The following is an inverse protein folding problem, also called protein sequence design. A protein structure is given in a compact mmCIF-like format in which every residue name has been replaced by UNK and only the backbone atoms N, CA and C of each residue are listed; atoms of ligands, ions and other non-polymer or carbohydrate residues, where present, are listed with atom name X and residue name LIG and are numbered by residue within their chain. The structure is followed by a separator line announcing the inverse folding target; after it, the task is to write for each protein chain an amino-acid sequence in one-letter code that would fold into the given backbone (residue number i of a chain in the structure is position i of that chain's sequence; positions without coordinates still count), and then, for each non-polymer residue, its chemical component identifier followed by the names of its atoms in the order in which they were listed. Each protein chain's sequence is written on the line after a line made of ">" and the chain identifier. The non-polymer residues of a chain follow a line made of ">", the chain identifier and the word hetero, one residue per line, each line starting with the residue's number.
data_IF_794201584749
#
_entry.id   IF_794201584749
#
_cell.length_a   1.000
_cell.length_b   1.000
_cell.length_c   1.000
_cell.angle_alpha   90.00
_cell.angle_beta   90.00
_cell.angle_gamma   90.00
#
_symmetry.space_group_name_H-M   'P 1'
#
loop_
_entity.id
_entity.type
_entity.pdbx_description
1 polymer ?
#
# COMPACT_ATOMS: atom_id res chain seq x y z
N UNK A 1 11.72 -10.95 5.67
CA UNK A 1 12.37 -10.08 5.57
C UNK A 1 12.71 -10.31 4.65
N UNK A 2 13.86 -9.23 4.26
CA UNK A 2 14.46 -8.47 3.01
C UNK A 2 15.89 -9.33 2.91
N UNK A 3 16.60 -9.48 1.85
CA UNK A 3 17.56 -9.52 1.73
C UNK A 3 18.71 -8.71 2.25
N UNK A 4 19.85 -8.64 2.73
CA UNK A 4 20.52 -7.67 3.55
C UNK A 4 21.29 -6.60 2.41
N UNK A 5 21.31 -7.04 1.33
CA UNK A 5 21.75 -5.63 -0.15
C UNK A 5 20.75 -5.10 -0.62
N UNK A 6 19.36 -5.29 0.09
CA UNK A 6 18.15 -4.61 -0.28
C UNK A 6 18.14 -3.77 0.54
N UNK A 7 18.05 -2.12 0.22
CA UNK A 7 17.69 -1.46 0.85
C UNK A 7 16.36 -0.53 0.33
N UNK A 8 15.64 -0.23 1.57
CA UNK A 8 14.10 0.19 1.21
C UNK A 8 14.23 1.94 1.65
N UNK A 9 14.03 2.73 0.24
CA UNK A 9 14.31 3.89 -0.27
C UNK A 9 12.77 4.60 -0.58
N UNK A 10 11.53 4.09 -0.46
CA UNK A 10 10.76 4.59 -1.52
C UNK A 10 9.27 4.73 -0.34
N UNK A 11 8.32 5.28 -1.06
CA UNK A 11 8.43 5.69 -2.16
C UNK A 11 9.16 7.29 -3.03
N UNK A 12 9.44 6.78 -4.12
CA UNK A 12 10.58 7.92 -4.72
C UNK A 12 9.36 8.66 -5.64
N UNK A 13 9.34 9.67 -5.49
CA UNK A 13 8.58 10.51 -6.08
C UNK A 13 8.91 12.43 -6.13
N UNK A 14 8.91 12.83 -7.01
CA UNK A 14 9.29 13.88 -7.47
C UNK A 14 8.66 15.33 -6.36
N UNK A 15 9.06 15.86 -5.81
CA UNK A 15 9.21 17.29 -5.08
C UNK A 15 7.87 18.06 -5.72
N UNK A 16 8.23 18.20 -7.29
CA UNK A 16 7.01 19.06 -7.97
C UNK A 16 6.41 18.32 -8.99
N UNK A 17 5.11 18.16 -8.98
CA UNK A 17 3.92 17.95 -9.81
C UNK A 17 2.99 18.94 -10.74
N UNK A 18 2.58 18.50 -11.98
CA UNK A 18 2.07 19.30 -12.46
C UNK A 18 0.79 19.66 -11.81
N UNK A 19 0.88 21.07 -11.74
CA UNK A 19 -0.72 21.44 -10.97
C UNK A 19 -2.14 20.91 -11.82
N UNK A 20 -3.16 21.20 -10.79
CA UNK A 20 -4.82 21.47 -11.49
C UNK A 20 -5.08 21.98 -13.02
N UNK A 21 -5.55 21.99 -13.59
CA UNK A 21 -5.76 22.34 -14.83
C UNK A 21 -6.90 23.16 -14.32
N UNK A 22 -7.57 24.80 -14.78
CA UNK A 22 -8.39 25.37 -14.36
C UNK A 22 -10.08 25.07 -14.46
N UNK A 23 -9.84 24.26 -15.25
CA UNK A 23 -10.90 23.43 -15.44
C UNK A 23 -11.47 22.30 -14.05
N UNK A 24 -10.34 20.94 -14.19
CA UNK A 24 -10.04 20.37 -13.23
C UNK A 24 -10.44 20.86 -11.56
N UNK A 25 -9.62 22.23 -11.47
CA UNK A 25 -9.64 22.92 -10.30
C UNK A 25 -11.27 23.50 -9.97
N UNK A 26 -11.94 24.39 -11.25
CA UNK A 26 -13.37 24.88 -10.95
C UNK A 26 -14.30 23.38 -11.03
N UNK A 27 -13.94 22.29 -11.56
CA UNK A 27 -14.90 21.13 -11.16
C UNK A 27 -14.86 20.62 -9.59
N UNK A 28 -13.54 20.48 -9.38
CA UNK A 28 -13.27 19.61 -7.67
C UNK A 28 -13.58 20.33 -7.02
N UNK A 29 -13.89 21.85 -6.88
CA UNK A 29 -13.93 23.28 -5.79
C UNK A 29 -15.24 22.95 -5.50
N UNK A 30 -16.27 22.93 -6.51
CA UNK A 30 -17.77 22.58 -6.31
C UNK A 30 -18.34 21.28 -5.62
N UNK A 31 -17.46 20.18 -5.57
CA UNK A 31 -17.81 18.97 -4.56
C UNK A 31 -16.77 18.58 -3.53
N UNK A 32 -18.05 18.01 -2.47
CA UNK A 32 -17.36 17.80 -1.60
C UNK A 32 -16.18 16.30 -1.27
N UNK A 33 -16.99 14.93 -2.31
CA UNK A 33 -16.51 14.00 -2.11
C UNK A 33 -16.16 13.51 -3.08
N UNK A 34 -15.04 14.11 -3.88
CA UNK A 34 -14.89 13.68 -5.18
C UNK A 34 -13.96 11.85 -5.26
N UNK A 35 -14.72 11.05 -6.24
CA UNK A 35 -13.70 10.08 -6.15
C UNK A 35 -13.17 10.29 -7.64
N UNK A 36 -12.16 10.16 -7.56
CA UNK A 36 -11.18 10.23 -8.76
C UNK A 36 -10.99 8.29 -9.02
N UNK A 37 -10.69 8.63 -10.56
CA UNK A 37 -10.65 6.86 -11.48
C UNK A 37 -9.60 7.10 -12.25
N UNK A 38 -8.69 6.22 -12.38
CA UNK A 38 -7.69 6.03 -13.53
C UNK A 38 -7.16 4.50 -13.21
N UNK A 39 -7.28 3.86 -14.30
CA UNK A 39 -6.36 2.55 -14.37
C UNK A 39 -5.12 2.65 -15.32
N UNK A 40 -4.20 3.71 -15.09
CA UNK A 40 -3.06 3.48 -15.88
C UNK A 40 -3.44 3.68 -17.41
N UNK A 41 -1.74 3.91 -17.96
CA UNK A 41 -1.83 4.22 -19.24
C UNK A 41 -1.56 3.15 -20.44
N UNK A 42 -1.82 1.65 -19.63
CA UNK A 42 -1.63 0.67 -20.73
C UNK A 42 -3.10 0.01 -20.39
N UNK A 43 -4.00 0.58 -19.84
CA UNK A 43 -4.87 -0.68 -19.66
C UNK A 43 -6.28 -0.24 -20.99
N UNK A 44 -6.58 -1.08 -21.51
CA UNK A 44 -7.91 -0.88 -22.11
C UNK A 44 -8.78 -1.76 -21.00
N UNK A 45 -10.05 -0.94 -21.07
CA UNK A 45 -11.19 -1.35 -20.63
C UNK A 45 -12.56 -1.66 -21.55
N UNK A 46 -13.00 -3.05 -21.80
CA UNK A 46 -13.90 -3.05 -22.53
C UNK A 46 -15.44 -2.57 -21.93
N UNK A 47 -16.31 -2.55 -23.06
CA UNK A 47 -17.75 -1.20 -22.71
C UNK A 47 -18.49 -2.36 -22.11
N UNK A 48 -18.65 -3.65 -21.53
CA UNK A 48 -19.39 -4.00 -20.40
C UNK A 48 -18.69 -3.59 -19.12
N UNK A 49 -17.38 -3.19 -18.62
CA UNK A 49 -16.83 -2.60 -17.73
C UNK A 49 -17.39 -1.30 -17.70
N UNK A 50 -17.08 -0.36 -18.27
CA UNK A 50 -17.22 1.02 -18.80
C UNK A 50 -18.74 0.92 -18.28
N UNK A 51 -19.20 0.36 -18.88
CA UNK A 51 -21.00 0.39 -18.34
C UNK A 51 -21.12 0.22 -17.10
N UNK A 52 -20.82 -0.62 -16.79
CA UNK A 52 -20.76 -0.78 -14.83
C UNK A 52 -20.45 -0.14 -14.05
N UNK A 53 -19.25 0.55 -15.22
CA UNK A 53 -18.14 1.99 -14.04
C UNK A 53 -19.09 3.16 -14.11
N UNK A 54 -19.83 3.33 -15.24
CA UNK A 54 -20.74 4.25 -15.69
C UNK A 54 -21.99 4.74 -14.65
N UNK A 55 -22.44 3.28 -14.77
CA UNK A 55 -23.60 2.96 -14.02
C UNK A 55 -23.95 3.06 -12.62
N UNK A 56 -22.37 2.50 -12.12
CA UNK A 56 -21.62 2.61 -10.31
C UNK A 56 -21.77 4.24 -10.35
N UNK A 57 -20.94 4.96 -11.41
CA UNK A 57 -21.13 6.54 -11.13
C UNK A 57 -22.03 7.31 -10.77
N UNK A 58 -23.07 7.08 -11.50
CA UNK A 58 -24.29 7.54 -11.80
C UNK A 58 -25.14 6.82 -10.13
N UNK A 59 -25.04 5.57 -9.79
CA UNK A 59 -25.76 5.44 -8.34
C UNK A 59 -25.12 5.90 -7.56
N UNK A 60 -23.80 6.12 -7.45
CA UNK A 60 -23.40 6.69 -6.25
C UNK A 60 -23.58 7.81 -5.54
N UNK A 61 -23.89 8.86 -7.38
CA UNK A 61 -24.27 10.16 -6.92
C UNK A 61 -25.41 10.48 -6.37
N UNK A 62 -26.67 9.65 -7.24
CA UNK A 62 -28.16 9.30 -6.62
C UNK A 62 -28.39 8.89 -5.44
N UNK A 63 -27.41 8.16 -4.51
CA UNK A 63 -27.62 7.58 -3.80
C UNK A 63 -26.58 8.48 -2.44
N UNK A 64 -25.79 9.92 -2.98
CA UNK A 64 -25.39 10.88 -2.10
C UNK A 64 -24.30 10.22 -1.71
N UNK A 65 -23.49 8.66 -2.03
CA UNK A 65 -22.14 8.42 -1.20
C UNK A 65 -21.45 9.45 -2.06
N UNK A 66 -21.21 10.11 -3.00
CA UNK A 66 -20.07 10.73 -3.55
C UNK A 66 -21.31 12.25 -3.91
N UNK A 67 -20.72 12.98 -3.89
CA UNK A 67 -21.09 14.39 -5.43
C UNK A 67 -20.66 14.41 -6.34
N UNK A 68 -19.32 13.95 -6.96
CA UNK A 68 -18.23 14.50 -7.94
C UNK A 68 -17.30 12.90 -8.30
N UNK A 69 -16.94 13.21 -9.66
CA UNK A 69 -16.31 11.99 -10.08
C UNK A 69 -15.46 12.56 -11.61
N UNK A 70 -14.01 12.32 -11.30
CA UNK A 70 -13.33 12.29 -12.25
C UNK A 70 -12.93 11.31 -12.49
N UNK A 71 -12.68 11.07 -14.07
CA UNK A 71 -12.78 10.09 -14.83
C UNK A 71 -11.32 10.39 -15.85
N UNK A 72 -10.47 9.36 -15.54
CA UNK A 72 -9.12 9.90 -16.68
C UNK A 72 -9.26 8.76 -17.34
N UNK A 73 -9.56 8.71 -18.95
CA UNK A 73 -10.11 7.47 -19.91
C UNK A 73 -8.49 7.58 -21.18
N UNK A 74 -7.69 7.19 -20.15
CA UNK A 74 -6.15 7.34 -20.84
C UNK A 74 -6.23 6.60 -22.50
N UNK A 75 -6.89 5.19 -22.92
CA UNK A 75 -6.22 4.80 -23.73
C UNK A 75 -7.73 4.32 -24.52
N UNK A 76 -9.32 4.67 -23.29
CA UNK A 76 -10.19 4.14 -23.74
C UNK A 76 -11.01 4.81 -24.56
N UNK A 77 -11.30 4.44 -25.92
CA UNK A 77 -12.89 5.17 -26.64
C UNK A 77 -13.08 5.41 -25.89
N UNK A 78 -14.49 6.52 -26.37
CA UNK A 78 -15.78 7.36 -26.24
C UNK A 78 -16.54 6.31 -27.00
N UNK A 79 -16.02 5.49 -27.88
CA UNK A 79 -17.07 4.34 -29.11
C UNK A 79 -16.83 3.25 -27.86
N UNK A 80 -15.92 2.83 -26.79
CA UNK A 80 -16.14 1.41 -25.80
C UNK A 80 -17.18 1.69 -25.19
N UNK A 81 -18.35 2.80 -24.83
CA UNK A 81 -19.41 2.89 -24.46
C UNK A 81 -20.90 2.47 -24.73
N UNK A 82 -21.58 2.12 -23.98
CA UNK A 82 -22.97 1.83 -24.94
C UNK A 82 -23.53 2.96 -24.51
N UNK A 83 -24.49 3.64 -25.92
CA UNK A 83 -25.52 4.85 -25.78
C UNK A 83 -26.19 5.28 -24.60
N UNK A 84 -26.81 4.18 -24.29
CA UNK A 84 -27.83 3.93 -23.04
C UNK A 84 -27.42 2.84 -21.84
N UNK A 85 -27.49 3.29 -20.96
CA UNK A 85 -27.11 2.50 -19.48
C UNK A 85 -28.35 2.27 -18.92
N UNK A 86 -29.09 1.49 -18.20
CA UNK A 86 -30.00 0.87 -17.39
C UNK A 86 -29.86 0.92 -15.67
N UNK A 87 -30.04 1.67 -14.84
CA UNK A 87 -29.23 1.51 -13.65
C UNK A 87 -30.21 0.34 -12.73
N UNK A 88 -30.17 0.15 -11.66
CA UNK A 88 -30.10 -1.00 -11.13
C UNK A 88 -31.57 -0.96 -10.96
N UNK A 89 -32.76 0.56 -10.60
CA UNK A 89 -34.01 0.39 -10.48
C UNK A 89 -34.99 0.25 -12.15
N UNK A 90 -34.31 0.23 -13.31
CA UNK A 90 -34.67 0.40 -14.18
C UNK A 90 -34.80 1.36 -15.03
N UNK A 91 -34.07 2.67 -14.58
CA UNK A 91 -34.04 3.94 -15.19
C UNK A 91 -32.94 3.87 -16.37
N UNK A 92 -33.45 4.40 -17.30
CA UNK A 92 -32.44 4.58 -18.29
C UNK A 92 -31.67 6.19 -18.43
N UNK A 93 -30.48 5.75 -18.60
CA UNK A 93 -29.74 7.28 -18.97
C UNK A 93 -28.73 7.25 -19.64
N UNK A 94 -28.45 8.40 -20.33
CA UNK A 94 -28.24 8.66 -21.73
C UNK A 94 -26.44 8.93 -21.17
N UNK A 95 -25.39 8.20 -22.13
CA UNK A 95 -24.19 8.12 -22.09
C UNK A 95 -23.20 9.12 -22.71
N UNK A 96 -23.79 9.75 -23.74
CA UNK A 96 -23.27 11.32 -24.53
C UNK A 96 -23.05 12.49 -23.66
N UNK A 97 -24.03 12.73 -22.52
CA UNK A 97 -23.84 14.18 -21.74
C UNK A 97 -22.92 13.62 -20.70
N UNK A 98 -22.45 12.30 -20.20
CA UNK A 98 -21.50 12.30 -19.46
C UNK A 98 -19.69 12.38 -20.11
N UNK A 99 -19.98 11.32 -21.26
CA UNK A 99 -18.37 11.52 -22.07
C UNK A 99 -18.24 12.65 -22.53
N UNK A 100 -19.25 13.88 -22.67
CA UNK A 100 -18.65 14.98 -22.74
C UNK A 100 -18.78 16.28 -22.31
N UNK A 101 -18.79 15.74 -21.02
CA UNK A 101 -18.96 16.57 -20.12
C UNK A 101 -20.01 17.28 -19.65
N UNK A 102 -21.03 17.64 -19.73
CA UNK A 102 -22.40 17.84 -19.55
C UNK A 102 -23.19 17.56 -18.50
N UNK A 103 -22.73 16.37 -17.83
CA UNK A 103 -22.82 15.85 -16.65
C UNK A 103 -22.48 17.13 -15.62
N UNK A 104 -23.53 17.86 -14.03
CA UNK A 104 -22.51 18.11 -13.40
C UNK A 104 -21.89 17.64 -12.36
N UNK A 105 -21.54 16.64 -12.32
CA UNK A 105 -21.64 15.43 -10.97
C UNK A 105 -19.97 14.38 -11.69
N UNK A 106 -19.62 14.57 -13.19
CA UNK A 106 -18.94 13.70 -13.71
C UNK A 106 -18.08 14.32 -14.71
N UNK A 107 -17.13 14.05 -14.43
CA UNK A 107 -16.17 15.02 -15.42
C UNK A 107 -14.51 14.32 -16.02
N UNK A 108 -14.97 13.69 -17.16
CA UNK A 108 -14.34 12.89 -17.92
C UNK A 108 -13.13 13.50 -18.78
N UNK A 109 -11.75 13.05 -18.64
CA UNK A 109 -10.68 13.55 -19.47
C UNK A 109 -9.74 12.59 -19.88
N UNK A 110 -9.11 12.81 -21.01
CA UNK A 110 -8.29 11.66 -21.64
C UNK A 110 -6.56 11.69 -20.33
N UNK A 111 -6.75 12.73 -19.47
CA UNK A 111 -5.19 12.88 -19.04
C UNK A 111 -5.90 13.99 -17.57
N UNK A 112 -5.34 13.24 -16.36
CA UNK A 112 -5.50 14.16 -15.45
C UNK A 112 -3.75 14.09 -14.48
N UNK A 113 -3.84 15.22 -13.92
CA UNK A 113 -2.26 15.66 -13.12
C UNK A 113 -2.68 14.81 -11.81
N UNK A 114 -2.86 12.76 -11.73
CA UNK A 114 -3.24 12.29 -10.83
C UNK A 114 -2.68 12.82 -9.30
N UNK A 115 -1.06 13.17 -9.32
CA UNK A 115 -1.22 13.64 -7.60
C UNK A 115 -1.76 14.87 -7.71
N UNK A 116 -1.80 15.75 -8.31
CA UNK A 116 -2.70 16.99 -7.75
C UNK A 116 -3.48 16.82 -7.71
N UNK A 117 -4.59 15.69 -7.93
CA UNK A 117 -5.95 15.19 -8.01
C UNK A 117 -6.03 14.24 -6.85
N UNK A 118 -5.42 13.80 -6.73
CA UNK A 118 -5.31 12.97 -4.90
C UNK A 118 -4.81 13.75 -4.09
N UNK A 119 -4.26 14.64 -4.33
CA UNK A 119 -3.58 15.68 -3.35
C UNK A 119 -4.40 16.73 -2.68
N UNK A 120 -5.92 16.35 -3.59
CA UNK A 120 -6.53 17.97 -3.15
C UNK A 120 -7.79 17.37 -2.23
N UNK A 121 -8.08 18.42 -1.03
CA UNK A 121 -8.31 18.29 0.05
C UNK A 121 -10.05 17.10 -0.24
N UNK A 122 -10.60 17.48 -1.45
CA UNK A 122 -11.93 16.94 -1.77
C UNK A 122 -11.88 15.36 -2.61
N UNK A 123 -10.87 15.43 -3.18
CA UNK A 123 -10.56 13.90 -3.62
C UNK A 123 -10.47 12.83 -2.09
N UNK A 124 -11.49 12.28 -1.87
CA UNK A 124 -11.52 10.84 -1.22
C UNK A 124 -11.67 9.44 -1.20
N UNK A 125 -11.46 9.32 -2.34
CA UNK A 125 -11.25 7.73 -2.99
C UNK A 125 -10.66 7.55 -3.87
N UNK A 126 -9.70 6.54 -4.35
CA UNK A 126 -9.15 6.35 -5.73
C UNK A 126 -9.36 5.25 -6.20
N UNK A 127 -10.24 5.39 -6.83
CA UNK A 127 -10.44 4.06 -7.60
C UNK A 127 -9.52 3.68 -8.94
N UNK A 128 -8.74 2.67 -8.61
CA UNK A 128 -7.46 2.25 -9.53
C UNK A 128 -7.01 0.96 -9.78
N UNK A 129 -6.16 0.73 -10.87
CA UNK A 129 -6.11 -0.46 -11.12
C UNK A 129 -5.17 -1.41 -9.59
N UNK A 130 -4.26 -0.62 -9.40
CA UNK A 130 -3.22 -0.62 -8.13
C UNK A 130 -1.97 -0.73 -8.67
N UNK A 131 -1.82 -0.25 -9.63
CA UNK A 131 -0.53 0.12 -10.16
C UNK A 131 0.57 0.86 -8.90
N UNK A 132 2.01 -0.11 -8.59
CA UNK A 132 2.96 0.33 -8.06
C UNK A 132 2.85 2.25 -7.59
N UNK A 133 2.95 2.72 -9.03
CA UNK A 133 3.09 4.51 -9.10
C UNK A 133 2.00 4.94 -8.48
N UNK A 134 0.67 4.72 -9.07
CA UNK A 134 -0.97 4.73 -8.40
C UNK A 134 -0.82 4.47 -6.96
N UNK A 135 -0.15 3.15 -6.33
CA UNK A 135 -0.48 3.06 -5.26
C UNK A 135 0.72 3.97 -3.84
N UNK A 136 1.64 4.40 -4.14
CA UNK A 136 2.21 5.11 -3.64
C UNK A 136 2.21 6.60 -3.93
N UNK A 137 1.73 6.59 -4.65
CA UNK A 137 0.87 8.39 -5.06
C UNK A 137 -0.35 8.22 -3.67
N UNK A 138 -0.83 7.50 -3.33
CA UNK A 138 -2.53 7.31 -3.03
C UNK A 138 -1.58 7.49 -1.26
N UNK A 139 -0.64 6.38 -1.03
CA UNK A 139 -0.53 6.69 -0.03
C UNK A 139 0.30 7.62 0.37
N UNK A 140 1.00 8.24 -0.42
CA UNK A 140 1.50 9.66 0.01
C UNK A 140 0.19 10.86 0.10
N UNK A 141 -0.44 10.82 -0.29
CA UNK A 141 -1.66 11.78 -0.28
C UNK A 141 -2.49 11.29 1.21
N UNK A 142 -2.17 9.88 1.76
CA UNK A 142 -3.14 9.54 2.21
C UNK A 142 -4.85 8.98 1.49
N UNK A 143 -4.73 8.69 0.62
CA UNK A 143 -6.10 8.82 -0.01
C UNK A 143 -6.26 7.29 -0.18
N UNK A 144 -7.35 6.80 0.52
CA UNK A 144 -7.81 5.41 0.45
C UNK A 144 -7.99 4.88 -0.92
N UNK A 145 -8.02 3.35 -1.53
CA UNK A 145 -8.13 2.90 -2.84
C UNK A 145 -9.11 1.71 -3.05
N UNK A 146 -10.24 2.18 -3.79
CA UNK A 146 -10.47 0.89 -4.33
C UNK A 146 -10.29 0.72 -5.34
N UNK A 147 -9.54 -0.90 -5.60
CA UNK A 147 -8.69 -1.38 -6.41
C UNK A 147 -9.15 -2.44 -7.10
N UNK A 148 -9.47 -2.42 -8.56
CA UNK A 148 -9.55 -3.47 -9.81
C UNK A 148 -8.42 -3.68 -10.35
N UNK A 149 -7.74 -4.46 -10.14
CA UNK A 149 -6.28 -5.63 -10.31
C UNK A 149 -6.70 -6.23 -12.18
N UNK A 150 -5.73 -5.53 -13.27
CA UNK A 150 -5.88 -6.37 -14.21
C UNK A 150 -4.77 -7.12 -14.77
N UNK A 151 -3.62 -7.48 -14.27
CA UNK A 151 -2.17 -8.16 -14.17
C UNK A 151 -1.32 -7.76 -13.56
N UNK A 152 0.10 -8.71 -14.14
CA UNK A 152 0.99 -7.99 -13.66
C UNK A 152 1.25 -8.18 -12.09
N UNK A 153 2.01 -7.08 -11.24
CA UNK A 153 1.53 -6.92 -9.64
C UNK A 153 0.82 -6.32 -8.90
N UNK A 154 0.13 -6.06 -9.78
CA UNK A 154 -1.88 -5.42 -9.50
C UNK A 154 -1.48 -6.12 -8.21
N UNK A 155 -2.32 -7.15 -8.28
CA UNK A 155 -3.09 -8.10 -7.34
C UNK A 155 -2.01 -7.70 -6.26
N UNK A 156 -0.74 -8.49 -6.24
CA UNK A 156 0.27 -8.08 -4.86
C UNK A 156 0.34 -6.93 -4.57
N UNK A 157 -0.08 -5.90 -5.25
CA UNK A 157 -0.31 -4.22 -4.74
C UNK A 157 -1.39 -4.14 -4.02
N UNK A 158 -2.58 -4.97 -4.78
CA UNK A 158 -3.73 -5.11 -3.84
C UNK A 158 -4.16 -5.46 -2.65
N UNK A 159 -3.54 -6.42 -2.62
CA UNK A 159 -3.22 -7.27 -1.03
C UNK A 159 -2.50 -6.68 -0.04
N UNK A 160 -1.51 -6.11 -0.68
CA UNK A 160 -0.64 -5.34 0.40
C UNK A 160 -1.48 -3.95 0.74
N UNK A 161 -2.21 -3.49 -0.10
CA UNK A 161 -2.95 -2.49 0.53
C UNK A 161 -3.54 -2.25 1.57
N UNK A 162 -4.93 -3.48 1.30
CA UNK A 162 -5.75 -4.10 1.89
C UNK A 162 -5.21 -4.57 3.10
N UNK A 163 -3.50 -5.50 3.08
CA UNK A 163 -3.50 -5.32 4.67
C UNK A 163 -2.84 -4.44 5.65
N UNK A 164 -2.48 -3.00 4.74
CA UNK A 164 -2.18 -1.95 5.29
C UNK A 164 -3.65 -1.49 6.02
N UNK A 165 -4.71 -1.60 5.79
CA UNK A 165 -6.19 -1.15 5.86
C UNK A 165 -6.13 -0.02 5.10
N UNK A 166 -6.11 0.39 4.02
CA UNK A 166 -6.32 1.67 3.49
C UNK A 166 -6.99 1.41 2.22
N UNK A 167 -7.30 0.05 1.62
CA UNK A 167 -7.81 -0.33 0.20
C UNK A 167 -8.97 -1.40 0.49
N UNK A 168 -9.66 -1.90 -0.60
CA UNK A 168 -10.14 -3.01 -0.48
C UNK A 168 -10.13 -3.37 -2.18
N UNK A 169 -10.31 -4.51 -2.18
CA UNK A 169 -10.07 -4.97 -4.04
C UNK A 169 -11.37 -5.79 -4.77
N UNK A 170 -11.15 -5.36 -5.95
CA UNK A 170 -12.51 -5.96 -6.72
C UNK A 170 -11.75 -7.55 -7.45
N UNK A 171 -12.85 -8.45 -7.91
CA UNK A 171 -12.65 -9.40 -8.78
C UNK A 171 -13.25 -8.99 -10.14
N UNK A 172 -12.29 -8.88 -11.17
CA UNK A 172 -12.51 -8.41 -12.52
C UNK A 172 -13.47 -9.41 -12.70
N UNK A 173 -13.68 -10.46 -12.96
CA UNK A 173 -14.85 -11.33 -13.15
C UNK A 173 -15.68 -11.61 -12.49
N UNK A 174 -16.00 -11.28 -11.56
CA UNK A 174 -17.43 -11.31 -11.12
C UNK A 174 -17.62 -9.71 -9.96
N UNK A 175 -17.52 -8.70 -11.40
CA UNK A 175 -17.73 -7.17 -10.66
C UNK A 175 -19.62 -7.21 -10.91
N UNK A 176 -20.18 -6.99 -9.27
CA UNK A 176 -21.34 -6.88 -9.28
C UNK A 176 -21.95 -4.91 -8.82
N UNK A 177 -22.61 -4.26 -9.41
CA UNK A 177 -22.46 -2.98 -9.48
C UNK A 177 -22.93 -2.50 -7.39
N UNK A 178 -23.73 -3.32 -7.38
CA UNK A 178 -24.15 -3.14 -5.38
C UNK A 178 -22.71 -3.65 -4.34
N UNK A 179 -22.31 -4.53 -4.99
CA UNK A 179 -20.47 -5.02 -4.15
C UNK A 179 -19.78 -3.72 -3.92
N UNK A 180 -19.70 -3.17 -5.71
CA UNK A 180 -18.78 -2.02 -5.52
C UNK A 180 -19.33 -0.56 -4.89
N UNK A 181 -20.48 -0.25 -4.96
CA UNK A 181 -21.20 0.98 -3.96
C UNK A 181 -21.29 0.79 -2.44
N UNK A 182 -21.20 -0.67 -2.00
CA UNK A 182 -20.81 -0.98 -0.47
C UNK A 182 -19.57 -0.58 -0.14
N UNK A 183 -18.80 -1.22 -1.24
CA UNK A 183 -17.06 -0.74 -1.01
C UNK A 183 -16.96 0.45 -0.74
N UNK A 184 -17.82 1.32 -1.60
CA UNK A 184 -17.07 2.83 -2.09
C UNK A 184 -17.56 3.15 -0.79
N UNK A 185 -19.07 2.84 -0.33
CA UNK A 185 -19.60 3.60 0.95
C UNK A 185 -18.85 3.13 2.22
N UNK A 186 -18.01 2.28 2.71
CA UNK A 186 -17.69 2.04 3.49
C UNK A 186 -16.19 2.19 3.33
N UNK A 187 -15.26 2.00 2.51
CA UNK A 187 -13.82 3.37 2.21
C UNK A 187 -14.16 4.49 2.87
N UNK A 188 -14.95 5.28 2.32
CA UNK A 188 -15.20 6.94 2.62
C UNK A 188 -15.79 6.75 4.32
N UNK A 189 -16.52 5.67 4.70
CA UNK A 189 -16.93 5.84 6.49
C UNK A 189 -16.19 5.51 7.40
N UNK A 190 -15.69 4.25 6.99
CA UNK A 190 -14.81 3.22 8.27
C UNK A 190 -13.84 4.24 8.76
N UNK A 191 -13.55 3.92 10.24
CA UNK A 191 -12.60 5.07 10.95
C UNK A 191 -11.59 3.88 11.17
N UNK A 192 -11.42 2.87 11.13
CA UNK A 192 -9.88 2.16 10.35
C UNK A 192 -9.27 2.82 9.68
N UNK A 193 -10.20 2.55 8.34
CA UNK A 193 -9.58 2.73 6.58
C UNK A 193 -8.80 4.45 7.09
N UNK A 194 -9.96 5.53 7.51
CA UNK A 194 -9.64 6.91 7.92
C UNK A 194 -8.16 6.84 8.83
N UNK A 195 -8.18 6.39 9.58
CA UNK A 195 -6.60 6.08 10.69
C UNK A 195 -5.98 5.19 9.78
N UNK A 196 -5.53 4.26 9.44
CA UNK A 196 -4.83 3.26 8.64
C UNK A 196 -4.46 4.70 7.56
N UNK A 197 -4.77 5.26 6.39
CA UNK A 197 -4.52 6.38 5.54
C UNK A 197 -3.64 7.16 6.31
N UNK A 198 -4.32 7.73 7.67
CA UNK A 198 -2.84 9.01 7.62
C UNK A 198 -2.17 8.69 7.91
N UNK A 199 -1.88 7.75 9.19
CA UNK A 199 -0.91 6.30 9.13
C UNK A 199 -0.15 6.59 8.47
N UNK A 200 -0.39 5.63 7.17
CA UNK A 200 0.12 5.42 5.76
C UNK A 200 0.98 6.46 5.08
N UNK A 201 0.12 7.60 5.36
CA UNK A 201 0.16 9.13 4.39
C UNK A 201 1.51 9.55 5.17
N UNK A 202 2.04 9.51 6.73
CA UNK A 202 2.74 10.07 7.50
C UNK A 202 3.66 9.02 6.97
N UNK A 203 3.94 7.89 7.34
CA UNK A 203 5.06 6.62 7.12
C UNK A 203 5.78 7.14 5.24
N UNK A 204 4.63 7.53 4.10
CA UNK A 204 5.12 7.13 2.95
C UNK A 204 5.58 8.80 2.81
N UNK A 205 5.48 9.95 3.42
CA UNK A 205 6.11 10.78 3.34
C UNK A 205 7.36 10.91 3.95
N UNK A 206 7.53 10.59 5.40
CA UNK A 206 8.18 9.79 6.06
C UNK A 206 9.88 9.13 4.90
N UNK A 207 9.10 8.23 4.42
CA UNK A 207 10.48 7.33 3.36
C UNK A 207 10.29 8.30 1.81
N UNK A 208 9.37 8.99 1.65
CA UNK A 208 9.94 9.58 0.40
C UNK A 208 11.38 10.57 0.39
N UNK A 209 11.59 11.06 1.55
CA UNK A 209 13.17 11.50 1.81
C UNK A 209 14.07 10.28 1.66
N UNK A 210 14.25 9.18 1.93
CA UNK A 210 14.80 8.27 1.15
C UNK A 210 15.62 8.28 0.15
N UNK A 211 15.49 8.98 -0.83
CA UNK A 211 15.71 9.11 -2.18
C UNK A 211 17.15 9.64 -2.49
N UNK A 212 17.38 10.03 -0.94
CA UNK A 212 18.85 10.86 -0.88
C UNK A 212 19.23 10.10 0.05
N UNK A 213 19.05 9.20 0.80
CA UNK A 213 19.62 7.99 1.40
C UNK A 213 19.85 7.11 0.09
N UNK A 214 19.16 6.79 -0.82
CA UNK A 214 19.56 5.98 -2.02
C UNK A 214 20.75 6.66 -2.81
N UNK A 215 21.05 7.89 -2.80
CA UNK A 215 21.89 8.74 -3.76
C UNK A 215 23.27 8.61 -3.04
N UNK A 216 23.18 8.62 -1.51
CA UNK A 216 24.24 8.24 -0.87
C UNK A 216 24.57 6.46 -0.93
N UNK A 217 23.88 5.96 -1.22
CA UNK A 217 24.25 4.54 -0.96
C UNK A 217 24.93 4.14 -2.31
N UNK A 218 24.13 4.97 -3.45
CA UNK A 218 24.83 4.77 -4.63
C UNK A 218 26.59 5.28 -4.79
N UNK A 219 26.52 6.42 -4.59
CA UNK A 219 28.02 7.34 -4.39
C UNK A 219 28.72 6.10 -3.26
N UNK A 220 28.07 5.79 -2.30
CA UNK A 220 29.31 4.94 -1.81
C UNK A 220 29.55 3.24 -2.20
N UNK A 221 29.02 3.01 -2.91
CA UNK A 221 28.95 1.59 -3.69
C UNK A 221 30.26 1.74 -5.01
N UNK A 222 29.94 2.90 -5.94
CA UNK A 222 30.48 3.40 -6.76
C UNK A 222 32.07 3.75 -6.55
N UNK A 223 32.27 4.57 -5.49
CA UNK A 223 33.27 4.59 -4.45
C UNK A 223 34.28 3.67 -4.17
N UNK A 224 33.60 2.74 -3.48
CA UNK A 224 34.10 1.95 -2.51
C UNK A 224 34.37 0.61 -3.94
N UNK A 225 34.07 0.34 -4.95
CA UNK A 225 34.06 -0.49 -6.04
C UNK A 225 35.04 0.00 -6.57
N UNK A 226 35.91 0.89 -6.93
CA UNK A 226 36.87 1.58 -7.24
C UNK A 226 37.90 1.73 -6.77
N UNK A 227 37.85 0.96 -5.13
CA UNK A 227 39.14 0.34 -4.27
C UNK A 227 39.52 -0.89 -4.37
N UNK A 228 38.77 -1.34 -5.17
CA UNK A 228 39.19 -3.15 -5.01
C UNK A 228 39.62 -3.46 -6.85
N UNK A 229 40.23 -3.74 -6.97
CA UNK A 229 41.28 -4.47 -8.38
C UNK A 229 40.02 -5.46 -9.19
N UNK A 230 39.52 -6.18 -7.62
CA UNK A 230 38.40 -7.20 -8.06
C UNK A 230 37.56 -6.87 -7.16
N UNK A 231 36.00 -7.37 -7.59
CA UNK A 231 34.67 -7.57 -6.67
C UNK A 231 34.81 -9.12 -6.88
N UNK A 232 34.88 -9.57 -5.24
CA UNK A 232 34.76 -10.56 -4.48
C UNK A 232 33.55 -10.59 -3.92
N UNK A 233 33.03 -12.22 -3.23
CA UNK A 233 32.36 -12.37 -2.23
C UNK A 233 32.06 -11.55 -0.95
N UNK A 234 33.66 -10.66 -0.38
CA UNK A 234 33.79 -9.79 0.84
C UNK A 234 33.01 -8.55 0.75
N UNK A 235 33.27 -8.04 -0.97
CA UNK A 235 32.67 -6.59 -1.30
C UNK A 235 30.95 -6.19 -0.67
N UNK A 236 30.98 -5.26 -0.08
CA UNK A 236 29.78 -4.62 0.77
C UNK A 236 29.23 -5.34 1.85
N UNK A 237 30.52 -6.34 2.71
CA UNK A 237 30.22 -7.35 3.47
C UNK A 237 29.68 -6.68 4.89
N UNK A 238 30.25 -5.50 5.22
CA UNK A 238 29.47 -5.08 6.48
C UNK A 238 28.00 -4.82 6.04
N UNK A 239 27.16 -4.67 4.88
CA UNK A 239 26.11 -5.07 5.09
C UNK A 239 24.86 -6.10 5.32
N UNK A 240 26.10 -6.80 4.70
CA UNK A 240 25.44 -8.26 5.29
C UNK A 240 25.47 -8.35 7.03
N UNK A 241 24.01 -9.25 7.40
CA UNK A 241 23.70 -9.60 8.68
C UNK A 241 25.07 -10.01 9.49
N UNK A 242 25.79 -10.62 10.28
CA UNK A 242 26.67 -10.94 10.99
C UNK A 242 26.40 -12.57 10.89
N UNK A 243 24.64 -12.61 11.62
CA UNK A 243 24.47 -13.86 11.50
C UNK A 243 24.46 -14.62 10.37
N UNK A 244 24.04 -14.46 8.88
CA UNK A 244 24.50 -14.74 7.79
C UNK A 244 25.85 -15.19 7.34
N UNK A 245 26.91 -15.08 8.25
CA UNK A 245 28.10 -15.10 7.88
C UNK A 245 28.98 -16.33 9.43
N UNK A 246 27.75 -16.45 9.96
CA UNK A 246 28.01 -17.30 10.99
C UNK A 246 27.77 -18.72 10.94
N UNK A 247 28.59 -19.49 11.66
CA UNK A 247 27.70 -21.23 11.84
C UNK A 247 26.50 -21.55 12.95
N UNK A 248 25.51 -22.22 11.94
CA UNK A 248 24.45 -22.49 12.58
C UNK A 248 24.00 -21.95 14.34
N UNK A 249 25.35 -22.59 14.82
CA UNK A 249 25.16 -23.07 16.80
C UNK A 249 25.73 -20.99 17.33
N UNK A 250 26.11 -20.33 16.01
CA UNK A 250 26.70 -19.04 16.77
C UNK A 250 25.84 -18.02 16.32
N UNK A 251 24.95 -18.22 14.82
CA UNK A 251 23.82 -17.20 14.33
C UNK A 251 22.54 -17.75 15.21
N UNK A 252 22.21 -18.42 16.08
CA UNK A 252 20.86 -19.15 16.94
C UNK A 252 21.43 -18.45 18.27
N UNK A 253 22.33 -18.40 19.37
CA UNK A 253 22.85 -18.33 20.21
C UNK A 253 22.89 -18.99 20.60
N UNK A 254 23.10 -20.99 20.32
CA UNK A 254 22.70 -21.40 21.02
C UNK A 254 24.03 -21.97 22.02
N UNK A 255 25.50 -21.57 21.57
CA UNK A 255 26.09 -21.17 23.02
C UNK A 255 26.18 -20.93 24.22
N UNK A 256 25.65 -19.22 24.07
CA UNK A 256 25.18 -18.83 25.20
C UNK A 256 23.74 -19.43 25.99
N UNK A 257 23.28 -19.91 24.87
CA UNK A 257 22.23 -20.41 25.88
C UNK A 257 22.48 -21.87 26.55
N UNK A 258 23.51 -22.74 25.95
CA UNK A 258 24.40 -24.01 26.26
C UNK A 258 24.84 -23.60 27.77
N UNK A 259 25.47 -22.38 27.75
CA UNK A 259 26.32 -21.63 29.19
C UNK A 259 25.27 -21.31 29.86
N UNK A 260 24.30 -20.47 29.41
CA UNK A 260 23.37 -20.29 30.71
C UNK A 260 22.88 -21.38 31.32
N UNK A 261 22.22 -22.24 30.56
CA UNK A 261 21.99 -23.64 30.92
C UNK A 261 23.05 -24.33 31.82
N UNK A 262 23.96 -24.61 31.64
CA UNK A 262 25.16 -24.94 32.36
C UNK A 262 25.02 -24.11 33.89
N UNK A 263 25.29 -22.78 34.11
CA UNK A 263 24.80 -22.36 35.18
C UNK A 263 23.95 -22.35 36.18
N UNK A 264 22.20 -22.66 35.59
CA UNK A 264 21.67 -22.79 35.85
C UNK A 264 21.99 -24.02 36.68
N UNK A 265 22.02 -25.26 35.88
CA UNK A 265 22.28 -26.56 36.61
C UNK A 265 22.93 -26.49 37.11
N UNK A 266 24.32 -25.98 37.30
CA UNK A 266 25.46 -26.02 38.06
C UNK A 266 25.04 -25.17 40.03
N UNK A 267 23.89 -23.76 39.47
CA UNK A 267 23.58 -23.64 41.16
C UNK A 267 22.12 -24.38 41.66
N UNK A 268 21.20 -25.02 40.63
CA UNK A 268 20.48 -26.48 41.29
C UNK A 268 21.70 -27.28 42.11
N UNK A 269 22.77 -28.29 41.65
CA UNK A 269 23.75 -28.71 41.88
C UNK A 269 24.27 -28.60 43.40
N UNK A 270 24.31 -27.31 43.27
CA UNK A 270 25.23 -26.83 44.90
C UNK A 270 23.65 -26.44 45.86
N UNK A 271 22.74 -25.99 45.57
CA UNK A 271 21.59 -26.19 46.51
C UNK A 271 21.24 -27.43 46.99
N UNK A 272 21.20 -27.70 46.06
CA UNK A 272 20.67 -29.45 46.25
C UNK A 272 21.75 -30.53 47.38
N UNK A 273 22.95 -29.92 47.02
CA UNK A 273 24.04 -30.06 47.78
C UNK A 273 24.16 -29.84 49.21
N UNK A 274 23.45 -28.31 49.15
CA UNK A 274 23.60 -28.12 50.53
C UNK A 274 22.27 -28.21 51.70
N UNK A 275 21.11 -28.67 50.65
CA UNK A 275 20.11 -28.84 51.24
C UNK A 275 20.77 -30.42 51.99
N UNK A 276 20.89 -30.93 51.13
CA UNK A 276 20.79 -32.71 51.56
C UNK A 276 22.14 -32.72 52.82
N UNK A 277 23.60 -31.62 52.66
CA UNK A 277 23.81 -31.64 53.83
C UNK A 277 23.44 -31.70 54.88
N UNK A 278 22.74 -30.45 55.02
CA UNK A 278 21.89 -29.83 55.95
C UNK A 278 20.91 -30.86 56.67
N UNK A 279 20.18 -31.33 55.46
CA UNK A 279 19.59 -32.69 56.20
C UNK A 279 20.31 -34.04 56.76
N UNK A 280 21.75 -34.15 56.18
CA UNK A 280 22.71 -35.40 57.17
C UNK A 280 23.00 -34.62 58.19
N UNK A 281 23.14 -33.57 58.25
CA UNK A 281 23.59 -33.03 59.70
C UNK A 281 22.88 -32.78 60.89
N UNK A 282 21.08 -33.01 60.78
CA UNK A 282 20.24 -32.66 61.65
C UNK A 282 19.80 -34.38 61.46
N UNK A 283 20.07 -35.04 60.82
CA UNK A 283 20.09 -36.73 60.88
C UNK A 283 21.16 -37.09 62.20
N UNK A 284 22.22 -36.83 62.52
CA UNK A 284 23.51 -36.76 63.41
C UNK A 284 23.13 -36.59 64.49
N UNK A 285 22.66 -34.86 64.57
CA UNK A 285 22.39 -34.80 66.04
C UNK A 285 20.61 -34.80 66.67
N UNK A 286 19.93 -35.47 66.01
CA UNK A 286 19.33 -36.31 66.31
C UNK A 286 19.61 -37.99 67.22
N UNK A 287 20.73 -38.05 66.79
CA UNK A 287 20.77 -39.55 67.09
C UNK A 287 22.14 -39.35 68.24
N UNK A 288 22.44 -38.33 68.96
CA UNK A 288 23.19 -37.93 69.90
C UNK A 288 22.12 -37.36 70.99
#
# INVERSE_FOLDING_TARGET
>A
PLPPNVQEIGPVLSDEYPPLTPELTNFIDKHERVLYIAFGTRVYVRSELNDKLTQVFVEAINNKIIDGVIWALSETSKDDFSPTLSLTDGTQVQTSPILNNEHPHIHVTKFAPQFAVLNHTNTKLFFSHGGAGSTHESLYTGTPMLVLPFGGDQMGNAQRLETAGIALSLNKHSLDVNDILNKIDFLLKDEHIKKNSKRMKYLARINSNRKYKAADLIEYVLYSSGLDEYLDDDFLKEWIPAESRMGFIKANNLDVYGFLLGIILTLIGITFKLISNSLSNRKKSKKE
#
